data_IF_323365663952
#
_entry.id   IF_323365663952
#
_cell.length_a   1.000
_cell.length_b   1.000
_cell.length_c   1.000
_cell.angle_alpha   90.00
_cell.angle_beta   90.00
_cell.angle_gamma   90.00
#
_symmetry.space_group_name_H-M   'P 1'
#
loop_
_entity.id
_entity.type
_entity.pdbx_description
1 polymer ?
#
# COMPACT_ATOMS: atom_id res chain seq x y z
N UNK A 1 20.48 31.83 -26.39
CA UNK A 1 19.75 30.84 -25.95
C UNK A 1 18.39 30.77 -26.45
N UNK A 2 17.80 29.77 -27.16
CA UNK A 2 16.36 30.01 -28.26
C UNK A 2 15.14 29.93 -27.23
N UNK A 3 14.25 30.67 -27.51
CA UNK A 3 12.66 30.23 -27.16
C UNK A 3 12.42 28.76 -27.06
N UNK A 4 12.47 27.76 -27.88
CA UNK A 4 12.30 26.72 -28.10
C UNK A 4 12.94 25.71 -26.68
N UNK A 5 14.10 25.91 -26.28
CA UNK A 5 15.12 25.25 -25.56
C UNK A 5 14.37 25.58 -24.33
N UNK A 6 13.64 27.34 -24.28
CA UNK A 6 13.13 27.47 -22.68
C UNK A 6 11.57 26.94 -22.63
N UNK A 7 10.91 26.36 -23.61
CA UNK A 7 9.45 25.56 -23.98
C UNK A 7 9.66 24.28 -23.82
N UNK A 8 10.70 23.17 -24.10
CA UNK A 8 11.30 22.11 -23.83
C UNK A 8 11.65 21.99 -22.64
N UNK A 9 12.39 22.73 -21.73
CA UNK A 9 12.80 23.20 -20.82
C UNK A 9 11.48 22.54 -19.35
N UNK A 10 10.83 23.61 -19.78
CA UNK A 10 9.22 23.63 -18.98
C UNK A 10 8.37 22.69 -19.59
N UNK A 11 8.07 22.16 -20.59
CA UNK A 11 7.57 21.48 -21.20
C UNK A 11 7.78 20.12 -20.60
N UNK A 12 9.17 19.90 -20.00
CA UNK A 12 9.40 18.71 -19.50
C UNK A 12 9.33 18.71 -17.01
N UNK A 13 9.28 19.75 -16.98
CA UNK A 13 9.08 20.09 -16.13
C UNK A 13 7.54 19.62 -15.24
N UNK A 14 6.61 20.67 -16.53
CA UNK A 14 5.50 20.99 -15.72
C UNK A 14 4.64 20.02 -16.73
N UNK A 15 5.28 19.53 -17.83
CA UNK A 15 4.08 18.34 -18.63
C UNK A 15 3.90 18.73 -20.08
N UNK A 16 3.84 18.41 -20.90
CA UNK A 16 4.14 18.73 -22.56
C UNK A 16 2.45 19.15 -22.57
N UNK A 17 1.37 18.94 -21.78
CA UNK A 17 0.26 19.29 -22.38
C UNK A 17 -0.24 20.77 -21.21
N UNK A 18 0.66 20.88 -20.56
CA UNK A 18 0.26 21.66 -19.32
C UNK A 18 1.23 23.01 -20.16
N UNK A 19 2.00 23.07 -21.02
CA UNK A 19 2.74 24.30 -21.95
C UNK A 19 2.22 24.14 -22.95
N UNK A 20 1.62 25.46 -23.09
CA UNK A 20 1.06 26.26 -24.62
C UNK A 20 1.87 27.39 -25.08
N UNK A 21 2.02 26.71 -26.64
CA UNK A 21 2.97 27.90 -27.15
C UNK A 21 2.28 27.93 -28.50
N UNK A 22 1.75 29.00 -29.02
CA UNK A 22 0.83 29.66 -30.09
C UNK A 22 1.31 29.17 -31.60
N UNK A 23 2.53 27.94 -31.60
CA UNK A 23 3.07 27.53 -32.92
C UNK A 23 2.36 26.35 -32.95
N UNK A 24 1.14 25.91 -32.26
CA UNK A 24 1.22 24.03 -31.98
C UNK A 24 -0.73 24.08 -32.44
N UNK A 25 -1.13 25.02 -33.58
CA UNK A 25 -2.91 25.13 -33.42
C UNK A 25 -3.15 23.80 -35.06
N UNK A 26 -4.29 23.18 -34.95
CA UNK A 26 -4.64 21.97 -36.23
C UNK A 26 -4.80 23.14 -37.62
N UNK A 27 -5.07 22.67 -38.47
CA UNK A 27 -5.72 23.15 -39.91
C UNK A 27 -6.68 22.99 -39.41
N UNK A 28 -7.64 24.17 -39.39
CA UNK A 28 -9.60 24.05 -39.98
C UNK A 28 -9.89 24.62 -38.39
N UNK A 29 -9.26 25.08 -37.50
CA UNK A 29 -9.95 25.78 -36.24
C UNK A 29 -9.74 27.32 -36.59
N UNK A 30 -10.86 28.20 -36.22
CA UNK A 30 -10.83 29.72 -35.98
C UNK A 30 -9.93 29.80 -35.20
N UNK A 31 -8.74 30.67 -35.62
CA UNK A 31 -7.73 30.49 -34.38
C UNK A 31 -8.09 32.13 -33.49
N UNK A 32 -8.98 32.41 -33.34
CA UNK A 32 -9.30 33.26 -32.73
C UNK A 32 -9.92 32.80 -30.86
N UNK A 33 -10.70 31.50 -31.50
CA UNK A 33 -12.04 31.21 -30.35
C UNK A 33 -11.09 30.24 -29.25
N UNK A 34 -10.21 29.75 -29.93
CA UNK A 34 -9.44 28.35 -29.24
C UNK A 34 -8.41 29.33 -28.65
N UNK A 35 -7.64 30.03 -28.87
CA UNK A 35 -6.73 30.87 -28.18
C UNK A 35 -7.12 31.48 -27.19
N UNK A 36 -8.21 32.49 -27.03
CA UNK A 36 -8.54 32.95 -25.88
C UNK A 36 -9.48 31.82 -25.01
N UNK A 37 -9.82 30.35 -25.28
CA UNK A 37 -10.38 29.50 -24.39
C UNK A 37 -9.35 29.40 -24.11
N UNK A 38 -7.99 28.80 -24.48
CA UNK A 38 -6.98 28.34 -23.96
C UNK A 38 -5.89 29.61 -22.49
N UNK A 39 -5.65 30.87 -23.24
CA UNK A 39 -5.81 31.70 -22.50
C UNK A 39 -6.55 32.18 -21.37
N UNK A 40 -8.13 32.02 -21.09
CA UNK A 40 -8.77 31.46 -20.19
C UNK A 40 -8.32 30.48 -18.95
N UNK A 41 -7.80 29.64 -19.82
CA UNK A 41 -7.63 28.10 -18.75
C UNK A 41 -6.35 28.27 -17.99
N UNK A 42 -5.64 29.55 -18.29
CA UNK A 42 -3.86 29.33 -18.11
C UNK A 42 -3.63 30.22 -16.99
N UNK A 43 -3.18 29.40 -16.06
CA UNK A 43 -2.68 29.86 -14.27
C UNK A 43 -1.80 31.09 -14.50
N UNK A 44 -1.05 31.12 -15.71
CA UNK A 44 0.23 32.12 -15.66
C UNK A 44 0.76 32.53 -17.04
N UNK A 45 0.45 33.61 -17.82
CA UNK A 45 1.66 33.75 -19.24
C UNK A 45 2.70 34.29 -19.00
N UNK A 46 3.52 33.46 -19.87
CA UNK A 46 5.30 34.14 -19.58
C UNK A 46 5.19 34.67 -21.22
N UNK A 47 5.86 35.90 -20.90
CA UNK A 47 6.02 36.73 -22.27
C UNK A 47 7.86 36.80 -22.24
N UNK A 48 7.86 36.03 -23.26
CA UNK A 48 9.29 35.84 -23.44
C UNK A 48 10.06 36.92 -24.46
N UNK A 49 10.55 37.73 -24.09
CA UNK A 49 11.88 38.79 -24.50
C UNK A 49 13.16 38.63 -24.74
N UNK A 50 13.11 38.28 -26.42
CA UNK A 50 14.31 37.90 -27.09
C UNK A 50 15.22 39.10 -27.89
N UNK A 51 15.85 39.75 -28.26
CA UNK A 51 16.56 39.81 -28.99
C UNK A 51 15.75 40.01 -29.98
N UNK A 52 15.44 41.49 -30.72
CA UNK A 52 14.33 41.77 -31.80
C UNK A 52 13.11 41.15 -31.83
N UNK A 53 12.78 41.31 -30.65
CA UNK A 53 11.13 41.18 -29.81
C UNK A 53 10.73 42.29 -29.93
N UNK A 54 11.39 43.60 -30.11
CA UNK A 54 10.26 45.21 -29.83
C UNK A 54 10.75 45.36 -31.89
N UNK A 55 11.22 44.73 -32.18
CA UNK A 55 11.16 45.22 -33.41
C UNK A 55 10.08 44.43 -34.66
N UNK A 56 9.79 43.26 -34.04
CA UNK A 56 8.28 42.55 -33.71
C UNK A 56 6.98 43.44 -34.55
N UNK A 57 7.37 44.35 -33.24
CA UNK A 57 6.35 45.50 -33.07
C UNK A 57 5.84 46.20 -33.84
N UNK A 58 7.36 46.54 -34.75
CA UNK A 58 7.71 47.99 -35.41
C UNK A 58 7.42 47.88 -37.13
N UNK A 59 6.77 46.23 -37.56
CA UNK A 59 6.71 46.31 -38.42
C UNK A 59 4.82 45.98 -38.04
N UNK A 60 4.44 46.88 -39.36
CA UNK A 60 3.01 46.80 -39.35
C UNK A 60 2.70 45.51 -39.98
N UNK A 61 1.90 44.30 -39.39
CA UNK A 61 1.38 43.36 -39.16
C UNK A 61 0.17 43.87 -39.52
N UNK A 62 -0.60 43.20 -40.24
CA UNK A 62 -2.25 43.64 -39.87
C UNK A 62 -3.02 42.67 -38.60
N UNK A 63 -2.70 41.56 -38.10
CA UNK A 63 -2.75 41.35 -36.63
C UNK A 63 -1.34 40.53 -36.09
N UNK A 64 -0.78 40.97 -34.77
CA UNK A 64 -0.39 40.44 -33.58
C UNK A 64 -0.93 39.97 -32.86
N UNK A 65 -0.23 38.52 -33.03
CA UNK A 65 -1.24 37.38 -32.16
C UNK A 65 0.11 38.04 -31.07
N UNK A 66 0.92 38.25 -30.73
CA UNK A 66 1.55 37.60 -29.28
C UNK A 66 0.87 39.33 -28.43
N UNK A 67 0.84 40.37 -29.17
CA UNK A 67 0.06 41.50 -28.62
C UNK A 67 -1.04 41.48 -28.30
N UNK A 68 -2.28 40.60 -29.18
CA UNK A 68 -3.26 40.41 -28.77
C UNK A 68 -3.47 39.27 -27.27
N UNK A 69 -2.68 38.50 -27.58
CA UNK A 69 -2.52 37.27 -26.22
C UNK A 69 -2.16 38.06 -24.60
N UNK A 70 -1.25 38.98 -24.96
CA UNK A 70 -0.72 39.65 -23.46
C UNK A 70 -1.74 40.67 -23.30
N UNK A 71 -2.30 41.34 -23.86
CA UNK A 71 -3.27 42.49 -23.50
C UNK A 71 -4.71 41.70 -23.00
N UNK A 72 -4.52 40.64 -23.78
CA UNK A 72 -5.91 39.56 -23.33
C UNK A 72 -5.50 39.31 -21.44
N UNK A 73 -4.08 38.60 -21.48
CA UNK A 73 -3.94 38.22 -20.38
C UNK A 73 -3.93 39.12 -19.05
N UNK A 74 -3.31 40.42 -19.60
CA UNK A 74 -3.34 41.73 -18.63
C UNK A 74 -5.02 41.99 -18.53
N UNK A 75 -6.23 42.54 -19.57
CA UNK A 75 -7.55 42.74 -18.97
C UNK A 75 -7.67 41.50 -18.05
N UNK A 76 -7.79 39.73 -18.53
CA UNK A 76 -8.36 39.24 -17.40
C UNK A 76 -8.17 39.25 -16.40
N UNK A 77 -6.64 39.49 -16.00
CA UNK A 77 -6.04 39.60 -14.38
C UNK A 77 -5.43 38.37 -14.50
N UNK A 78 -4.94 38.04 -15.42
CA UNK A 78 -3.85 36.52 -15.28
C UNK A 78 -2.28 36.92 -15.23
N UNK A 79 -1.70 36.09 -14.10
CA UNK A 79 -0.33 36.61 -14.20
C UNK A 79 0.24 36.57 -15.40
N UNK A 80 1.24 37.52 -15.94
CA UNK A 80 2.08 38.09 -16.41
C UNK A 80 3.60 38.05 -16.39
N UNK A 81 4.56 37.21 -16.23
CA UNK A 81 5.94 37.13 -16.06
C UNK A 81 6.46 37.66 -17.36
N UNK A 82 7.35 38.93 -17.36
CA UNK A 82 8.54 38.56 -18.63
C UNK A 82 9.69 37.85 -18.09
N UNK A 83 9.88 37.19 -19.66
CA UNK A 83 10.99 36.44 -19.12
C UNK A 83 12.45 37.05 -20.41
N UNK A 84 13.48 37.73 -19.82
CA UNK A 84 14.38 38.32 -20.56
C UNK A 84 15.59 37.47 -20.95
N UNK A 85 15.54 36.86 -22.17
CA UNK A 85 16.39 35.92 -22.88
C UNK A 85 18.30 36.54 -23.00
N UNK A 86 18.91 36.32 -22.33
CA UNK A 86 20.66 36.39 -22.71
C UNK A 86 20.55 37.77 -21.59
N UNK A 87 21.27 38.89 -22.63
CA UNK A 87 21.48 40.04 -22.07
C UNK A 87 20.28 41.09 -22.64
N UNK A 88 19.69 40.57 -23.11
CA UNK A 88 18.29 41.65 -23.64
C UNK A 88 17.89 42.72 -22.34
N UNK A 89 17.68 43.73 -22.51
CA UNK A 89 17.20 44.86 -21.74
C UNK A 89 15.96 45.32 -21.64
N UNK A 90 15.52 45.32 -20.35
CA UNK A 90 14.16 45.56 -20.06
C UNK A 90 13.34 46.40 -20.76
N UNK A 91 12.10 46.27 -21.97
CA UNK A 91 11.40 47.41 -22.71
C UNK A 91 11.00 48.51 -22.12
N UNK A 92 10.73 49.57 -22.23
CA UNK A 92 10.51 51.11 -21.67
C UNK A 92 9.07 51.27 -22.02
N UNK A 93 8.10 51.66 -21.40
CA UNK A 93 7.44 51.77 -21.54
C UNK A 93 6.75 52.79 -23.05
N UNK A 94 7.64 53.57 -23.09
CA UNK A 94 7.64 53.87 -24.74
C UNK A 94 7.96 53.34 -25.73
N UNK A 95 8.37 52.22 -25.38
CA UNK A 95 8.69 51.43 -26.64
C UNK A 95 7.82 49.93 -26.96
N UNK A 96 6.75 50.30 -25.91
CA UNK A 96 5.52 49.40 -26.04
C UNK A 96 4.49 49.61 -27.03
N UNK A 97 3.55 48.87 -27.50
CA UNK A 97 2.00 49.31 -27.83
C UNK A 97 1.53 49.47 -26.87
N UNK A 98 0.75 50.56 -27.10
CA UNK A 98 -0.20 50.99 -25.36
C UNK A 98 -1.25 50.38 -24.48
N UNK A 99 -1.35 48.72 -25.43
CA UNK A 99 -1.75 48.26 -24.85
C UNK A 99 -1.32 47.68 -24.02
N UNK A 100 -0.04 47.25 -24.35
CA UNK A 100 0.71 46.42 -23.20
C UNK A 100 2.29 46.97 -22.85
N UNK A 101 1.63 48.05 -22.26
CA UNK A 101 2.70 48.99 -21.58
C UNK A 101 3.25 48.86 -19.94
N UNK A 102 2.18 48.33 -19.35
CA UNK A 102 2.38 47.53 -18.14
C UNK A 102 3.03 46.28 -18.23
N UNK A 103 3.79 45.71 -19.08
CA UNK A 103 4.95 44.69 -19.33
C UNK A 103 5.96 45.42 -18.79
N UNK A 104 6.20 46.51 -18.65
CA UNK A 104 7.33 47.43 -18.68
C UNK A 104 7.93 47.70 -17.23
N UNK A 105 6.84 47.70 -16.48
CA UNK A 105 6.93 48.08 -14.62
C UNK A 105 6.57 46.08 -13.98
N UNK A 106 6.60 45.66 -14.90
CA UNK A 106 5.86 43.84 -14.15
C UNK A 106 7.85 43.51 -13.52
N UNK A 107 8.25 42.64 -12.38
CA UNK A 107 9.11 42.04 -12.26
C UNK A 107 9.56 40.96 -13.75
N UNK A 108 10.78 41.11 -14.24
CA UNK A 108 10.94 40.42 -14.83
C UNK A 108 12.11 39.38 -14.53
N UNK A 109 11.85 37.72 -15.08
CA UNK A 109 13.58 37.00 -15.13
C UNK A 109 13.94 37.07 -16.15
N UNK A 110 14.84 36.91 -15.52
CA UNK A 110 16.15 36.37 -16.63
C UNK A 110 16.83 35.41 -17.11
N UNK A 111 16.87 34.77 -18.03
CA UNK A 111 17.44 33.51 -18.66
C UNK A 111 19.08 34.12 -19.24
N UNK A 112 19.17 33.22 -18.83
CA UNK A 112 20.90 33.17 -19.77
C UNK A 112 21.67 31.83 -20.14
N UNK A 113 22.10 31.94 -21.72
CA UNK A 113 22.81 30.56 -21.92
C UNK A 113 23.59 30.06 -21.50
N UNK A 114 24.46 30.90 -20.82
CA UNK A 114 25.95 30.59 -19.86
C UNK A 114 25.23 30.03 -18.58
N UNK A 115 24.36 30.44 -17.83
CA UNK A 115 23.71 29.99 -16.63
C UNK A 115 22.27 29.36 -16.43
N UNK A 116 22.16 29.15 -17.58
CA UNK A 116 21.07 27.95 -18.02
C UNK A 116 20.36 27.49 -16.90
N UNK A 117 21.11 26.49 -16.38
CA UNK A 117 20.36 25.75 -15.32
C UNK A 117 20.38 26.43 -14.25
N UNK A 118 20.75 27.25 -13.74
CA UNK A 118 20.28 28.12 -12.29
C UNK A 118 18.96 28.99 -12.65
N UNK A 119 19.19 29.46 -13.94
CA UNK A 119 17.93 30.63 -14.67
C UNK A 119 17.06 30.11 -14.49
N UNK A 120 16.99 28.63 -15.22
CA UNK A 120 15.48 27.79 -15.54
C UNK A 120 14.76 27.24 -14.42
N UNK A 121 16.12 26.98 -13.33
CA UNK A 121 14.92 26.62 -12.08
C UNK A 121 14.45 27.14 -11.47
N UNK A 122 15.19 28.60 -11.01
CA UNK A 122 15.00 29.89 -10.29
C UNK A 122 13.66 30.43 -11.23
N UNK A 123 12.90 30.19 -12.52
CA UNK A 123 11.50 30.63 -13.59
C UNK A 123 11.16 29.34 -12.95
N UNK A 124 11.35 28.20 -12.97
CA UNK A 124 10.51 26.92 -12.40
C UNK A 124 9.63 27.55 -11.11
N UNK A 125 10.76 27.92 -10.17
CA UNK A 125 9.82 28.05 -8.46
C UNK A 125 9.51 28.83 -8.29
N UNK A 126 9.29 30.74 -9.66
CA UNK A 126 8.29 31.14 -8.92
C UNK A 126 7.20 30.91 -10.39
N UNK A 127 7.42 30.13 -11.26
CA UNK A 127 5.77 29.73 -11.91
C UNK A 127 4.86 28.96 -10.83
N UNK A 128 5.63 28.00 -10.33
CA UNK A 128 5.03 27.17 -9.22
C UNK A 128 3.98 27.77 -8.53
N UNK A 129 4.27 28.89 -7.95
CA UNK A 129 3.75 30.08 -7.03
C UNK A 129 2.29 30.51 -7.96
N UNK A 130 2.43 30.19 -8.80
CA UNK A 130 1.07 30.73 -9.83
C UNK A 130 0.56 29.43 -9.99
N UNK A 131 0.81 28.51 -10.80
CA UNK A 131 -0.17 26.92 -11.13
C UNK A 131 -0.62 26.09 -10.09
N UNK A 132 -1.66 25.71 -10.05
CA UNK A 132 -2.04 24.81 -9.49
C UNK A 132 -1.68 23.50 -8.52
N UNK A 133 -1.82 22.79 -7.86
CA UNK A 133 -1.17 21.78 -7.21
C UNK A 133 -1.40 20.78 -8.16
N UNK A 134 -0.72 20.01 -8.94
CA UNK A 134 -0.91 18.89 -10.06
C UNK A 134 -2.32 18.02 -9.92
N UNK A 135 -3.19 17.70 -10.06
CA UNK A 135 -4.13 17.09 -9.18
C UNK A 135 -3.90 15.52 -10.41
N UNK A 136 -2.66 15.26 -9.67
CA UNK A 136 -2.29 14.16 -9.80
C UNK A 136 -3.82 12.88 -8.53
N UNK A 137 -4.29 11.75 -9.56
CA UNK A 137 -5.24 11.16 -8.76
C UNK A 137 -4.90 10.71 -6.93
N UNK A 138 -5.52 11.15 -6.08
CA UNK A 138 -5.31 11.10 -4.83
C UNK A 138 -4.71 9.66 -4.84
N UNK A 139 -3.71 9.83 -3.90
CA UNK A 139 -2.82 8.05 -3.58
C UNK A 139 -3.83 7.05 -3.15
N UNK A 140 -4.55 5.99 -3.86
CA UNK A 140 -5.80 5.97 -3.79
C UNK A 140 -5.65 5.09 -1.84
N UNK A 141 -6.55 5.32 -1.37
CA UNK A 141 -6.60 4.99 -0.49
C UNK A 141 -5.96 3.86 0.20
N UNK A 142 -5.12 3.53 1.09
CA UNK A 142 -4.38 2.85 1.67
C UNK A 142 -5.46 1.81 1.87
N UNK A 143 -5.55 0.46 1.33
CA UNK A 143 -6.68 -0.09 1.81
C UNK A 143 -6.65 -0.44 3.32
N UNK A 144 -7.26 0.25 4.15
CA UNK A 144 -6.60 -0.40 5.80
C UNK A 144 -7.32 -1.78 5.60
N UNK A 145 -6.47 -3.22 6.00
CA UNK A 145 -7.14 -4.48 6.21
C UNK A 145 -8.14 -4.98 6.69
N UNK A 146 -9.04 -4.80 5.81
CA UNK A 146 -10.50 -4.76 6.65
C UNK A 146 -9.90 -6.09 7.84
N UNK A 147 -10.53 -6.11 9.44
CA UNK A 147 -10.50 -6.78 10.01
C UNK A 147 -10.77 -8.36 9.48
N UNK A 148 -10.15 -9.08 9.26
CA UNK A 148 -10.76 -10.25 8.59
C UNK A 148 -11.80 -11.21 9.37
N UNK A 149 -12.72 -11.26 9.36
CA UNK A 149 -14.30 -11.81 9.34
C UNK A 149 -13.54 -13.47 9.15
N UNK A 150 -12.62 -13.40 9.32
CA UNK A 150 -12.23 -15.32 9.38
C UNK A 150 -12.68 -15.48 10.91
N UNK A 151 -12.33 -14.59 11.81
CA UNK A 151 -12.70 -15.03 13.40
C UNK A 151 -14.27 -15.29 13.48
N UNK A 152 -15.17 -14.70 12.80
CA UNK A 152 -16.55 -15.04 13.05
C UNK A 152 -16.60 -16.86 12.25
N UNK A 153 -15.99 -16.69 11.34
CA UNK A 153 -16.29 -18.31 10.42
C UNK A 153 -15.51 -19.21 11.24
N UNK A 154 -14.56 -18.84 12.18
CA UNK A 154 -13.81 -20.18 12.71
C UNK A 154 -14.21 -20.49 14.44
N UNK A 155 -15.05 -19.51 14.61
CA UNK A 155 -16.05 -19.58 15.39
C UNK A 155 -17.02 -20.41 15.65
N UNK A 156 -17.39 -20.46 14.19
CA UNK A 156 -18.63 -20.98 13.81
C UNK A 156 -18.06 -22.75 13.57
N UNK A 157 -16.97 -22.70 12.79
CA UNK A 157 -16.34 -24.21 12.57
C UNK A 157 -15.94 -25.04 13.85
N UNK A 158 -15.20 -23.97 14.71
CA UNK A 158 -14.43 -24.53 15.72
C UNK A 158 -16.05 -25.03 16.58
N UNK A 159 -17.28 -24.48 16.75
CA UNK A 159 -18.70 -24.58 17.36
C UNK A 159 -19.19 -26.16 16.59
N UNK A 160 -19.13 -26.02 14.99
CA UNK A 160 -19.73 -27.36 13.94
C UNK A 160 -18.82 -28.32 14.31
N UNK A 161 -17.53 -28.76 14.06
CA UNK A 161 -16.57 -30.08 14.51
C UNK A 161 -16.49 -30.06 15.79
N UNK A 162 -16.86 -29.38 17.26
CA UNK A 162 -16.77 -29.85 18.09
C UNK A 162 -18.10 -30.11 18.27
N UNK A 163 -19.19 -30.21 18.17
CA UNK A 163 -20.56 -30.72 18.50
C UNK A 163 -20.83 -32.11 17.60
N UNK A 164 -20.22 -32.14 16.93
CA UNK A 164 -20.35 -33.38 15.44
C UNK A 164 -19.54 -34.62 16.51
N UNK A 165 -18.20 -34.27 16.95
CA UNK A 165 -17.50 -35.56 17.64
C UNK A 165 -17.96 -35.84 18.66
N UNK A 166 -18.63 -36.05 19.95
CA UNK A 166 -19.38 -36.82 21.07
C UNK A 166 -20.80 -37.43 20.16
N UNK A 167 -21.26 -37.22 19.05
CA UNK A 167 -22.38 -37.76 18.25
C UNK A 167 -22.24 -39.12 18.13
N UNK A 168 -20.98 -39.11 17.15
CA UNK A 168 -20.47 -39.88 15.88
C UNK A 168 -19.66 -40.91 16.27
N UNK A 169 -19.17 -40.97 17.81
CA UNK A 169 -18.08 -41.89 18.37
C UNK A 169 -18.50 -43.31 19.68
N UNK A 170 -19.76 -43.35 19.97
CA UNK A 170 -19.96 -44.39 20.49
C UNK A 170 -21.28 -44.64 20.92
N UNK A 171 -21.99 -45.08 20.54
CA UNK A 171 -23.81 -45.48 20.54
C UNK A 171 -24.17 -46.68 21.67
N UNK A 172 -22.84 -46.78 22.45
CA UNK A 172 -22.83 -47.54 23.35
C UNK A 172 -22.78 -47.02 24.97
N UNK A 173 -22.22 -45.85 25.06
CA UNK A 173 -21.59 -45.54 26.50
C UNK A 173 -22.78 -45.62 27.45
N UNK A 174 -22.41 -45.62 28.51
CA UNK A 174 -23.30 -45.80 30.32
C UNK A 174 -23.13 -44.27 30.73
N UNK A 175 -22.57 -43.00 29.98
CA UNK A 175 -22.41 -41.95 30.63
C UNK A 175 -23.40 -40.98 30.38
N UNK A 176 -23.59 -40.48 31.41
CA UNK A 176 -24.28 -39.50 31.92
C UNK A 176 -24.25 -38.06 31.07
N UNK A 177 -24.93 -37.49 30.57
CA UNK A 177 -24.99 -35.78 29.70
C UNK A 177 -24.04 -35.25 29.98
N UNK A 178 -23.31 -34.84 31.23
CA UNK A 178 -22.25 -33.89 31.53
C UNK A 178 -21.03 -34.44 31.08
N UNK A 179 -21.14 -35.42 31.91
CA UNK A 179 -19.93 -36.08 31.21
C UNK A 179 -19.26 -36.54 30.18
N UNK A 180 -20.17 -36.01 28.81
CA UNK A 180 -19.73 -35.67 27.70
C UNK A 180 -19.40 -34.42 27.70
N UNK A 181 -20.39 -33.88 28.51
CA UNK A 181 -19.40 -32.19 28.18
C UNK A 181 -17.67 -31.34 28.90
N UNK A 182 -17.58 -32.34 30.18
CA UNK A 182 -16.45 -32.40 30.94
C UNK A 182 -15.44 -33.24 30.05
N UNK A 183 -15.49 -34.32 29.55
CA UNK A 183 -14.68 -35.08 28.31
C UNK A 183 -14.30 -34.40 26.77
N UNK A 184 -15.49 -33.47 27.06
CA UNK A 184 -14.77 -32.71 25.49
C UNK A 184 -14.58 -31.56 26.23
N UNK A 185 -14.77 -30.77 26.77
CA UNK A 185 -14.04 -29.52 27.13
C UNK A 185 -12.38 -30.28 27.45
N UNK A 186 -12.35 -31.42 28.27
CA UNK A 186 -10.74 -32.00 28.60
C UNK A 186 -10.10 -31.96 26.97
N UNK A 187 -11.01 -32.72 26.08
CA UNK A 187 -10.18 -33.00 24.78
C UNK A 187 -9.97 -31.69 24.17
N UNK A 188 -10.94 -30.93 24.24
CA UNK A 188 -10.44 -29.51 23.92
C UNK A 188 -9.21 -28.29 24.21
N UNK A 189 -9.40 -29.09 25.52
CA UNK A 189 -8.09 -28.16 26.45
C UNK A 189 -6.68 -29.20 26.20
N UNK A 190 -7.11 -30.20 25.79
CA UNK A 190 -5.55 -30.73 25.23
C UNK A 190 -5.34 -30.20 23.43
N UNK A 191 -5.95 -30.54 22.82
CA UNK A 191 -5.90 -29.95 21.77
C UNK A 191 -5.56 -28.78 21.41
N UNK A 192 -6.11 -27.57 22.39
CA UNK A 192 -5.92 -26.47 22.62
C UNK A 192 -4.01 -26.07 23.41
N UNK A 193 -3.97 -26.96 24.01
CA UNK A 193 -2.41 -27.06 24.37
C UNK A 193 -1.33 -27.55 23.26
N UNK A 194 -1.76 -28.62 22.92
CA UNK A 194 -0.84 -28.96 21.90
C UNK A 194 -0.52 -27.80 20.60
N UNK A 195 -1.70 -27.84 20.18
CA UNK A 195 -1.47 -26.07 19.39
C UNK A 195 -0.81 -25.30 19.39
N UNK A 196 -1.08 -24.71 21.05
CA UNK A 196 -0.30 -23.67 21.67
C UNK A 196 1.50 -23.90 21.40
N UNK A 197 1.47 -24.88 22.03
CA UNK A 197 2.93 -25.31 22.14
C UNK A 197 3.52 -25.58 20.69
N UNK A 198 2.61 -26.17 19.50
CA UNK A 198 3.39 -26.66 18.40
C UNK A 198 3.22 -24.60 17.77
N UNK A 199 2.21 -24.53 17.77
CA UNK A 199 2.65 -22.82 17.16
C UNK A 199 3.56 -21.75 17.76
N UNK A 200 3.65 -22.12 19.04
CA UNK A 200 4.91 -21.27 20.09
C UNK A 200 6.43 -21.97 19.42
N UNK A 201 6.90 -22.68 19.31
CA UNK A 201 7.65 -23.30 18.71
C UNK A 201 8.30 -23.42 17.22
N UNK A 202 7.24 -24.15 16.32
CA UNK A 202 7.12 -23.85 15.18
C UNK A 202 6.91 -22.56 14.21
N UNK A 203 6.23 -21.74 14.56
CA UNK A 203 6.36 -20.46 13.75
C UNK A 203 7.56 -19.62 13.73
N UNK A 204 8.33 -19.38 15.15
CA UNK A 204 9.37 -18.74 15.43
C UNK A 204 10.62 -19.65 14.29
N UNK A 205 10.70 -20.31 14.23
CA UNK A 205 11.67 -21.87 13.97
C UNK A 205 11.34 -21.74 12.26
N UNK A 206 10.25 -21.42 11.37
CA UNK A 206 9.92 -21.32 10.07
C UNK A 206 10.17 -20.34 9.87
N UNK A 207 9.63 -19.06 10.86
CA UNK A 207 10.35 -17.65 10.78
C UNK A 207 11.41 -17.70 10.19
N UNK A 208 12.28 -18.14 11.27
CA UNK A 208 14.21 -18.25 11.10
C UNK A 208 13.95 -18.70 9.61
N UNK A 209 13.79 -19.93 9.38
CA UNK A 209 14.39 -20.29 8.02
C UNK A 209 13.55 -19.54 6.97
N UNK A 210 12.66 -19.39 6.65
CA UNK A 210 11.62 -18.20 5.58
C UNK A 210 12.22 -16.89 5.26
N UNK A 211 12.74 -16.18 6.91
CA UNK A 211 13.52 -14.77 6.90
C UNK A 211 14.00 -14.40 5.96
N UNK A 212 14.65 -15.09 5.23
CA UNK A 212 15.60 -14.35 3.89
C UNK A 212 14.78 -14.65 2.61
N UNK A 213 13.73 -15.48 2.87
CA UNK A 213 12.85 -15.60 1.46
C UNK A 213 11.40 -13.86 1.87
N UNK A 214 11.16 -13.92 2.82
CA UNK A 214 10.23 -12.88 3.22
C UNK A 214 11.14 -11.58 3.09
N UNK A 215 12.34 -11.22 3.03
CA UNK A 215 13.24 -10.27 2.68
C UNK A 215 13.55 -9.94 0.74
N UNK A 216 13.85 -11.30 0.55
CA UNK A 216 13.71 -11.46 -1.20
C UNK A 216 12.47 -11.11 -1.71
N UNK A 217 11.14 -11.43 -0.94
CA UNK A 217 9.71 -10.65 -1.42
C UNK A 217 9.68 -9.63 -1.79
N UNK A 218 10.58 -8.74 -1.16
CA UNK A 218 10.79 -7.30 -1.31
C UNK A 218 10.95 -6.93 -2.46
N UNK A 219 12.03 -8.02 -2.91
CA UNK A 219 12.50 -7.20 -4.71
C UNK A 219 11.73 -7.89 -5.71
N UNK A 220 10.69 -8.87 -5.11
CA UNK A 220 10.27 -9.94 -6.36
C UNK A 220 8.68 -8.94 -6.48
N UNK A 221 8.49 -9.39 -7.74
CA UNK A 221 6.66 -9.29 -8.24
C UNK A 221 5.60 -10.18 -6.98
N UNK A 222 4.57 -9.58 -6.52
CA UNK A 222 3.38 -10.00 -5.53
C UNK A 222 2.88 -11.33 -6.73
N UNK A 223 2.91 -11.40 -7.91
CA UNK A 223 2.69 -12.42 -8.34
C UNK A 223 3.93 -13.88 -8.26
N UNK A 224 5.30 -13.25 -8.37
CA UNK A 224 6.34 -14.47 -8.21
C UNK A 224 6.29 -14.83 -6.83
N UNK A 225 6.52 -13.65 -6.07
CA UNK A 225 6.41 -13.73 -4.17
C UNK A 225 5.46 -14.91 -3.91
N UNK A 226 4.12 -14.91 -4.57
CA UNK A 226 3.06 -15.67 -4.11
C UNK A 226 2.97 -16.92 -4.57
N UNK A 227 3.52 -17.21 -5.84
CA UNK A 227 3.98 -18.80 -6.63
C UNK A 227 5.16 -19.18 -5.56
N UNK A 228 6.05 -18.41 -5.08
CA UNK A 228 6.62 -19.33 -4.19
C UNK A 228 6.35 -19.91 -2.82
N UNK A 229 5.29 -19.10 -2.45
CA UNK A 229 4.81 -19.16 -0.92
C UNK A 229 4.40 -20.61 -1.13
N UNK A 230 3.31 -20.53 -2.69
CA UNK A 230 2.28 -21.69 -2.68
C UNK A 230 3.12 -22.78 -2.84
N UNK A 231 4.12 -22.44 -3.77
CA UNK A 231 4.87 -23.92 -4.07
C UNK A 231 5.22 -24.59 -2.76
N UNK A 232 5.82 -23.87 -1.76
CA UNK A 232 6.19 -24.68 -0.50
C UNK A 232 5.09 -24.90 0.11
N UNK A 233 4.04 -24.11 0.41
CA UNK A 233 2.52 -24.90 0.69
C UNK A 233 1.99 -26.44 0.19
N UNK A 234 2.27 -26.30 -0.95
CA UNK A 234 1.64 -27.53 -1.92
C UNK A 234 2.87 -28.30 -1.51
N UNK A 235 4.05 -28.28 -1.35
CA UNK A 235 5.10 -29.31 -1.11
C UNK A 235 4.69 -29.86 0.24
N UNK A 236 4.08 -28.68 1.27
CA UNK A 236 3.88 -28.89 2.70
C UNK A 236 2.36 -29.85 2.68
N UNK A 237 1.53 -29.65 1.55
CA UNK A 237 0.27 -30.67 1.91
C UNK A 237 0.36 -31.79 1.07
N UNK A 238 1.61 -32.43 0.46
CA UNK A 238 1.65 -33.59 -0.24
C UNK A 238 1.93 -34.93 1.14
N UNK A 239 2.59 -34.30 1.82
CA UNK A 239 3.10 -35.65 2.80
C UNK A 239 1.80 -35.46 3.59
N UNK A 240 0.99 -34.60 4.05
CA UNK A 240 -0.31 -34.61 4.96
C UNK A 240 -1.29 -35.08 3.98
N UNK A 241 -1.66 -35.23 2.87
CA UNK A 241 -2.20 -35.69 1.91
C UNK A 241 -2.08 -37.30 1.91
N UNK A 242 -1.02 -37.64 1.32
CA UNK A 242 -0.06 -38.90 1.90
C UNK A 242 -0.49 -39.45 3.25
N UNK A 243 -0.19 -39.03 4.17
CA UNK A 243 -0.82 -39.26 5.62
C UNK A 243 -2.12 -39.29 6.19
N UNK A 244 -3.28 -38.43 5.09
CA UNK A 244 -4.43 -38.94 5.25
C UNK A 244 -4.76 -39.43 4.49
N UNK A 245 -4.48 -40.13 2.98
CA UNK A 245 -4.44 -41.25 2.49
C UNK A 245 -3.87 -42.96 3.55
N UNK A 246 -3.58 -42.89 4.18
CA UNK A 246 -3.09 -44.04 5.24
C UNK A 246 -4.09 -43.72 6.54
N UNK A 247 -4.81 -42.72 7.05
CA UNK A 247 -5.30 -43.11 7.80
C UNK A 247 -7.07 -43.59 7.11
N UNK A 248 -7.72 -43.36 6.08
CA UNK A 248 -8.09 -44.10 5.22
C UNK A 248 -8.52 -45.23 4.92
N UNK A 249 -7.76 -45.81 4.99
CA UNK A 249 -7.49 -46.92 4.21
C UNK A 249 -7.80 -48.33 5.39
N UNK A 250 -8.81 -49.01 4.94
CA UNK A 250 -9.51 -50.31 5.90
C UNK A 250 -8.10 -51.23 5.71
N UNK A 251 -8.41 -52.32 6.72
CA UNK A 251 -7.39 -53.44 6.39
C UNK A 251 -6.73 -53.61 5.28
N UNK A 252 -7.05 -53.61 4.03
CA UNK A 252 -7.27 -54.27 2.95
C UNK A 252 -6.69 -53.32 1.70
N UNK A 253 -6.57 -52.31 2.35
CA UNK A 253 -5.87 -50.81 1.56
C UNK A 253 -6.65 -50.46 0.54
N UNK A 254 -7.89 -50.63 0.28
CA UNK A 254 -9.16 -49.97 -0.61
C UNK A 254 -9.62 -49.03 -0.09
N UNK A 255 -9.39 -47.85 -0.82
CA UNK A 255 -9.88 -46.61 -0.51
C UNK A 255 -11.50 -46.31 -0.51
N UNK A 256 -12.02 -46.01 0.24
CA UNK A 256 -13.92 -45.95 -0.08
C UNK A 256 -14.16 -44.88 -1.13
N UNK A 257 -14.99 -44.82 -1.52
CA UNK A 257 -15.19 -44.12 -2.96
C UNK A 257 -15.16 -42.47 -2.72
N UNK A 258 -15.98 -42.24 -1.75
CA UNK A 258 -16.44 -40.93 -1.00
C UNK A 258 -14.86 -40.32 -0.70
N UNK A 259 -14.08 -41.09 0.00
CA UNK A 259 -11.86 -40.44 0.33
C UNK A 259 -11.69 -39.51 -1.25
N UNK A 260 -11.68 -40.67 -2.17
CA UNK A 260 -11.44 -39.54 -3.35
C UNK A 260 -11.94 -38.44 -4.11
N UNK A 261 -13.33 -38.56 -3.35
CA UNK A 261 -13.94 -37.49 -4.12
C UNK A 261 -13.76 -36.18 -2.64
N UNK A 262 -13.54 -36.41 -1.89
CA UNK A 262 -13.19 -35.52 -0.91
C UNK A 262 -11.87 -34.88 -1.02
N UNK A 263 -10.96 -35.66 -1.34
CA UNK A 263 -9.72 -34.81 -1.94
C UNK A 263 -9.87 -34.46 -3.15
N UNK A 264 -10.57 -34.87 -3.68
CA UNK A 264 -10.90 -33.86 -5.36
C UNK A 264 -11.35 -32.67 -5.06
N UNK A 265 -12.69 -32.80 -4.28
CA UNK A 265 -12.88 -30.96 -4.08
C UNK A 265 -11.97 -30.24 -2.81
N UNK A 266 -11.08 -31.02 -2.33
CA UNK A 266 -10.34 -30.01 -1.34
C UNK A 266 -9.60 -29.23 -2.58
N UNK A 267 -9.24 -30.40 -3.54
CA UNK A 267 -7.62 -29.76 -4.15
C UNK A 267 -8.63 -28.89 -5.11
N UNK A 268 -9.58 -29.07 -5.58
CA UNK A 268 -10.53 -28.21 -6.33
C UNK A 268 -10.62 -26.97 -5.69
N UNK A 269 -11.05 -26.83 -4.50
CA UNK A 269 -11.52 -25.80 -3.35
C UNK A 269 -10.39 -24.88 -3.09
N UNK A 270 -9.01 -25.60 -3.24
CA UNK A 270 -7.54 -25.25 -2.75
C UNK A 270 -7.37 -24.37 -4.18
N UNK A 271 -7.31 -25.26 -5.08
CA UNK A 271 -6.77 -24.46 -6.30
C UNK A 271 -7.33 -23.46 -7.07
N UNK A 272 -8.73 -22.85 -6.59
CA UNK A 272 -9.69 -21.88 -7.06
C UNK A 272 -9.48 -20.79 -5.86
N UNK A 273 -8.84 -21.37 -4.97
CA UNK A 273 -8.86 -19.78 -3.72
C UNK A 273 -7.04 -19.71 -4.34
N UNK A 274 -6.50 -20.48 -4.67
CA UNK A 274 -5.17 -20.14 -5.04
C UNK A 274 -4.98 -19.00 -6.02
N UNK A 275 -5.64 -19.87 -6.79
CA UNK A 275 -6.07 -18.88 -8.98
C UNK A 275 -7.22 -17.53 -8.14
N UNK A 276 -7.48 -17.53 -7.58
CA UNK A 276 -8.35 -16.32 -7.27
C UNK A 276 -7.14 -14.87 -6.44
N UNK A 277 -6.63 -15.99 -5.36
CA UNK A 277 -6.09 -14.74 -4.74
C UNK A 277 -4.64 -14.66 -5.53
N UNK A 278 -3.69 -15.14 -6.48
CA UNK A 278 -2.62 -15.16 -7.66
C UNK A 278 -3.39 -13.91 -8.44
N UNK A 279 -4.85 -13.46 -9.05
CA UNK A 279 -4.79 -12.96 -10.18
C UNK A 279 -5.73 -11.50 -9.02
N UNK A 280 -5.75 -11.71 -7.49
CA UNK A 280 -5.64 -10.34 -7.26
C UNK A 280 -4.43 -9.76 -7.01
N UNK A 281 -3.52 -10.77 -6.72
CA UNK A 281 -2.51 -10.01 -6.32
C UNK A 281 -1.38 -9.70 -7.73
N UNK A 282 -1.47 -10.17 -8.79
CA UNK A 282 -0.75 -9.89 -10.10
C UNK A 282 -1.52 -8.54 -10.88
N UNK A 283 -2.73 -8.18 -10.30
CA UNK A 283 -3.01 -6.85 -10.71
C UNK A 283 -2.28 -5.42 -10.43
N UNK A 284 -2.09 -5.92 -8.66
CA UNK A 284 -1.89 -5.15 -8.21
C UNK A 284 0.10 -4.28 -8.52
N UNK A 285 0.64 -5.50 -8.99
CA UNK A 285 1.82 -4.95 -9.26
C UNK A 285 2.25 -4.25 -10.67
N UNK A 286 1.37 -4.14 -11.25
CA UNK A 286 1.88 -3.00 -12.18
C UNK A 286 1.11 -1.39 -12.42
N UNK A 287 0.62 -1.05 -11.00
CA UNK A 287 0.25 0.06 -10.58
C UNK A 287 0.90 1.20 -10.01
N UNK A 288 0.93 1.97 -10.26
CA UNK A 288 1.88 3.13 -9.64
C UNK A 288 0.66 4.42 -9.59
N UNK A 289 1.05 5.18 -8.66
CA UNK A 289 2.22 4.83 -7.20
C UNK A 289 1.40 3.23 -6.74
N UNK A 290 2.64 2.80 -6.02
CA UNK A 290 2.20 1.40 -5.47
C UNK A 290 1.44 1.00 -3.81
N UNK A 291 0.53 0.49 -3.61
CA UNK A 291 0.22 0.38 -2.55
C UNK A 291 1.08 0.67 -1.17
N UNK A 292 1.07 1.60 -0.20
CA UNK A 292 1.51 1.47 1.03
C UNK A 292 0.66 0.75 1.96
N UNK A 293 1.24 -0.17 2.74
CA UNK A 293 0.42 -0.89 3.92
C UNK A 293 1.49 -1.02 5.05
N UNK A 294 0.34 -1.56 6.58
CA UNK A 294 1.62 -1.62 7.12
C UNK A 294 2.07 -3.43 7.33
N UNK A 295 1.42 -3.78 5.55
CA UNK A 295 2.10 -5.42 5.60
C UNK A 295 3.55 -5.38 4.82
N UNK A 296 4.86 -6.04 5.60
CA UNK A 296 6.39 -6.28 5.44
C UNK A 296 6.32 -6.11 4.02
N UNK A 297 5.90 -7.04 3.35
CA UNK A 297 6.05 -7.55 1.77
C UNK A 297 5.73 -6.31 1.16
N UNK A 298 4.55 -5.44 1.42
CA UNK A 298 3.81 -4.32 0.66
C UNK A 298 5.03 -2.52 1.17
N UNK A 299 5.42 -2.60 1.86
CA UNK A 299 5.90 -1.46 2.03
C UNK A 299 7.59 -1.62 1.94
N UNK A 300 8.27 -2.40 1.70
CA UNK A 300 9.40 -3.24 1.37
C UNK A 300 9.04 -2.75 -0.33
N UNK A 301 8.21 -3.59 -0.81
CA UNK A 301 7.78 -3.03 -2.36
C UNK A 301 8.42 -1.90 -2.43
N UNK A 302 7.25 -1.02 -2.31
CA UNK A 302 6.98 -0.14 -2.27
C UNK A 302 8.41 1.01 -2.31
N UNK A 303 9.09 0.90 -0.88
CA UNK A 303 10.37 1.75 -1.25
C UNK A 303 11.42 0.73 -2.03
N UNK A 304 11.49 -0.55 -2.51
CA UNK A 304 12.08 -0.90 -3.54
C UNK A 304 12.09 -0.32 -4.78
N UNK A 305 10.45 -0.14 -5.59
CA UNK A 305 10.38 0.40 -6.47
C UNK A 305 10.47 2.17 -6.45
N UNK A 306 10.25 2.75 -5.61
CA UNK A 306 10.93 4.11 -5.16
C UNK A 306 11.86 3.98 -6.15
N UNK A 307 13.35 3.58 -4.89
CA UNK A 307 14.69 3.61 -5.12
C UNK A 307 15.03 3.24 -6.44
N UNK A 308 14.76 2.26 -6.45
CA UNK A 308 14.52 1.80 -8.10
C UNK A 308 14.37 3.36 -8.91
N UNK A 309 13.55 3.45 -9.18
CA UNK A 309 12.97 4.56 -10.58
C UNK A 309 13.82 5.96 -9.74
N UNK A 310 14.10 6.41 -8.75
CA UNK A 310 15.11 7.20 -8.50
C UNK A 310 16.15 6.88 -8.94
N UNK A 311 16.55 5.86 -8.97
CA UNK A 311 18.25 5.79 -9.29
C UNK A 311 18.67 4.87 -10.64
N UNK A 312 17.57 4.12 -11.51
CA UNK A 312 17.72 3.87 -12.91
C UNK A 312 17.01 4.59 -13.59
N UNK A 313 16.12 5.14 -13.31
CA UNK A 313 15.00 5.71 -14.58
C UNK A 313 15.73 6.88 -14.77
N UNK A 314 16.07 6.85 -16.74
CA UNK A 314 16.29 8.64 -16.42
C UNK A 314 15.34 9.93 -16.29
N UNK A 315 13.92 9.55 -16.38
CA UNK A 315 13.00 10.62 -16.37
C UNK A 315 12.84 10.96 -14.96
N UNK A 316 13.70 10.23 -13.93
CA UNK A 316 13.48 10.34 -12.58
C UNK A 316 14.46 10.27 -11.61
N UNK A 317 15.73 10.77 -12.28
CA UNK A 317 17.04 10.65 -12.29
C UNK A 317 17.31 12.76 -12.27
N UNK A 318 17.71 13.44 -10.98
CA UNK A 318 18.11 15.01 -11.24
C UNK A 318 16.65 15.60 -10.94
N UNK A 319 16.29 16.35 -12.31
CA UNK A 319 15.21 17.53 -12.31
C UNK A 319 14.39 17.06 -12.77
N UNK A 320 13.27 16.22 -12.32
CA UNK A 320 12.36 15.18 -12.96
C UNK A 320 11.02 16.24 -13.11
N UNK A 321 9.99 15.73 -13.71
CA UNK A 321 8.25 16.52 -13.80
C UNK A 321 7.87 16.70 -12.64
N UNK A 322 7.07 17.67 -12.45
CA UNK A 322 6.64 18.17 -11.30
C UNK A 322 5.09 16.82 -10.71
N UNK A 323 5.08 16.27 -11.90
CA UNK A 323 3.76 14.88 -11.67
C UNK A 323 4.78 13.58 -11.00
N UNK A 324 6.12 13.51 -11.40
CA UNK A 324 6.95 12.52 -10.94
C UNK A 324 7.72 12.81 -9.69
N UNK A 325 7.98 13.58 -9.09
CA UNK A 325 8.21 14.78 -7.98
C UNK A 325 6.82 14.47 -6.74
N UNK A 326 5.82 14.92 -7.27
CA UNK A 326 4.49 15.01 -6.49
C UNK A 326 4.51 12.79 -5.94
N UNK A 327 4.94 12.09 -7.34
CA UNK A 327 4.52 10.79 -6.74
C UNK A 327 5.47 10.29 -5.60
N UNK A 328 6.84 10.69 -5.99
CA UNK A 328 7.78 10.08 -5.23
C UNK A 328 7.45 10.69 -4.07
N UNK A 329 6.98 11.60 -4.00
CA UNK A 329 6.77 12.42 -2.48
C UNK A 329 5.76 11.65 -1.46
N UNK A 330 4.73 11.41 -2.38
CA UNK A 330 3.31 10.96 -1.94
C UNK A 330 3.88 9.56 -1.42
N UNK A 331 4.59 9.03 -2.02
CA UNK A 331 5.21 7.07 -1.58
C UNK A 331 6.19 7.59 -0.51
N UNK A 332 7.03 8.15 -0.22
CA UNK A 332 8.00 8.34 0.72
C UNK A 332 6.92 8.88 1.97
N UNK A 333 5.91 9.84 2.15
CA UNK A 333 5.00 10.14 2.77
C UNK A 333 4.49 9.25 3.55
N UNK A 334 4.20 8.52 2.62
CA UNK A 334 2.98 7.29 3.08
C UNK A 334 3.74 5.85 3.55
N UNK A 335 5.11 5.64 3.12
CA UNK A 335 6.19 4.88 3.97
C UNK A 335 6.59 5.57 5.02
N UNK A 336 6.24 6.79 6.04
CA UNK A 336 6.64 7.31 7.03
C UNK A 336 5.03 7.10 7.68
N UNK A 337 4.19 7.17 7.60
CA UNK A 337 2.82 7.31 7.68
C UNK A 337 2.67 5.76 8.17
N UNK A 338 3.20 4.79 7.34
CA UNK A 338 3.25 3.17 7.71
C UNK A 338 4.12 3.44 9.01
N UNK A 339 5.25 3.74 9.24
CA UNK A 339 6.46 3.61 9.99
C UNK A 339 5.64 4.12 11.56
N UNK A 340 4.92 5.42 11.45
CA UNK A 340 4.36 6.85 12.23
C UNK A 340 3.55 5.03 13.06
N UNK A 341 2.22 4.42 11.77
CA UNK A 341 1.28 3.52 12.57
C UNK A 341 2.02 2.46 13.56
N UNK A 342 3.10 1.79 12.97
CA UNK A 342 3.96 0.66 13.28
C UNK A 342 4.07 1.39 14.56
N UNK A 343 4.99 2.86 14.83
CA UNK A 343 5.49 3.02 16.51
C UNK A 343 4.20 3.09 17.24
N UNK A 344 2.53 3.63 16.88
CA UNK A 344 1.40 3.65 17.68
C UNK A 344 1.84 1.98 17.87
N UNK A 345 1.39 1.29 16.76
CA UNK A 345 1.12 -0.27 17.47
C UNK A 345 2.19 -0.51 18.53
N UNK A 346 3.24 -0.46 18.45
CA UNK A 346 4.45 -0.83 19.32
C UNK A 346 4.68 -0.09 21.14
N UNK A 347 3.95 0.70 20.83
CA UNK A 347 3.47 1.39 22.02
C UNK A 347 2.19 1.29 22.80
N UNK A 348 1.23 0.11 22.15
CA UNK A 348 0.28 -0.18 22.92
C UNK A 348 0.68 -1.60 23.67
N UNK A 349 0.06 -1.05 25.41
CA UNK A 349 -0.43 -1.73 26.46
C UNK A 349 -0.89 -3.66 25.65
N UNK A 350 -0.38 -4.71 26.52
CA UNK A 350 -1.25 -6.04 26.45
C UNK A 350 -2.56 -5.54 26.09
N UNK A 351 -3.36 -5.51 27.02
CA UNK A 351 -4.97 -4.90 26.49
C UNK A 351 -5.24 -4.06 25.39
N UNK A 352 -4.71 -2.91 25.14
CA UNK A 352 -5.05 -2.22 24.21
C UNK A 352 -4.37 -2.60 23.08
N UNK A 353 -3.83 -3.83 23.33
CA UNK A 353 -3.25 -4.77 21.69
C UNK A 353 -4.05 -5.60 21.50
N UNK A 354 -4.59 -6.35 22.75
CA UNK A 354 -5.68 -7.70 22.53
C UNK A 354 -6.79 -6.60 21.89
N UNK A 355 -7.29 -5.98 22.57
CA UNK A 355 -8.60 -5.10 22.20
C UNK A 355 -8.51 -4.49 20.09
N UNK A 356 -7.48 -3.90 19.70
CA UNK A 356 -7.14 -3.58 18.43
C UNK A 356 -7.06 -5.21 17.87
N UNK A 357 -6.90 -5.70 18.28
CA UNK A 357 -7.39 -7.74 16.82
C UNK A 357 -6.11 -7.52 15.83
N UNK A 358 -4.83 -7.28 16.30
CA UNK A 358 -3.89 -7.54 15.12
C UNK A 358 -3.89 -8.79 14.67
N UNK A 359 -4.05 -9.99 15.45
CA UNK A 359 -3.98 -11.07 15.38
C UNK A 359 -5.59 -11.78 15.20
N UNK A 360 -5.75 -12.01 14.04
CA UNK A 360 -6.76 -13.10 14.36
C UNK A 360 -6.51 -14.52 14.70
N UNK A 361 -5.66 -14.94 14.75
CA UNK A 361 -5.07 -15.96 15.85
C UNK A 361 -5.68 -16.11 17.41
N UNK A 362 -5.05 -15.11 17.97
CA UNK A 362 -5.44 -14.58 19.38
C UNK A 362 -6.99 -14.81 19.72
N UNK A 363 -7.59 -13.78 18.85
CA UNK A 363 -9.06 -14.13 18.58
C UNK A 363 -9.43 -14.91 18.37
N UNK A 364 -9.06 -16.45 17.55
CA UNK A 364 -9.32 -17.38 17.59
C UNK A 364 -9.55 -18.16 19.00
N UNK A 365 -8.11 -18.16 19.82
CA UNK A 365 -7.82 -18.63 21.01
C UNK A 365 -8.78 -18.09 22.12
N UNK A 366 -9.14 -17.04 22.17
CA UNK A 366 -9.90 -16.58 23.11
C UNK A 366 -11.45 -16.68 22.83
N UNK A 367 -11.85 -17.32 21.62
CA UNK A 367 -13.10 -18.04 21.37
C UNK A 367 -12.72 -19.26 21.80
N UNK A 368 -11.90 -19.84 21.68
CA UNK A 368 -11.71 -21.37 22.24
C UNK A 368 -11.81 -21.46 23.40
N UNK A 369 -10.98 -20.82 24.38
CA UNK A 369 -11.27 -20.81 25.35
C UNK A 369 -12.58 -20.58 25.84
N UNK A 370 -13.49 -19.26 25.59
CA UNK A 370 -14.79 -19.11 25.64
C UNK A 370 -15.22 -20.19 25.63
N UNK A 371 -15.05 -20.94 24.60
CA UNK A 371 -16.23 -22.63 24.21
C UNK A 371 -15.77 -23.60 25.86
N UNK A 372 -14.31 -23.71 25.51
CA UNK A 372 -14.24 -24.43 26.81
C UNK A 372 -14.96 -24.19 28.42
N UNK A 373 -14.64 -22.82 28.74
CA UNK A 373 -15.85 -22.32 29.61
C UNK A 373 -17.11 -22.81 29.77
N UNK A 374 -17.86 -22.66 28.47
CA UNK A 374 -19.39 -22.81 28.61
C UNK A 374 -19.92 -23.89 28.56
N UNK A 375 -18.53 -24.80 27.77
CA UNK A 375 -18.91 -26.41 28.25
C UNK A 375 -19.13 -26.78 29.40
N UNK A 376 -17.93 -26.53 30.42
CA UNK A 376 -17.74 -26.85 31.94
C UNK A 376 -18.73 -26.39 32.56
N UNK A 377 -19.08 -25.12 32.59
CA UNK A 377 -20.26 -24.20 33.08
C UNK A 377 -21.74 -25.24 32.59
N UNK A 378 -22.09 -25.51 31.57
CA UNK A 378 -23.06 -26.64 31.06
C UNK A 378 -22.66 -27.89 31.87
N UNK A 379 -21.67 -28.26 32.23
CA UNK A 379 -21.66 -29.68 32.85
C UNK A 379 -21.83 -29.74 34.30
N UNK A 380 -21.56 -28.74 34.80
CA UNK A 380 -21.60 -27.72 36.48
C UNK A 380 -23.57 -28.17 36.39
N UNK A 381 -24.27 -27.23 35.67
CA UNK A 381 -25.43 -26.87 35.81
C UNK A 381 -25.95 -28.64 35.60
N UNK A 382 -25.66 -29.13 35.12
CA UNK A 382 -26.31 -30.77 34.72
C UNK A 382 -26.15 -31.71 35.70
N UNK A 383 -24.97 -31.28 36.73
CA UNK A 383 -24.35 -31.88 38.05
C UNK A 383 -24.03 -30.97 39.02
N UNK A 384 -24.93 -30.39 39.53
CA UNK A 384 -24.48 -29.95 40.76
C UNK A 384 -24.02 -30.24 41.74
N UNK A 385 -24.12 -31.58 41.81
CA UNK A 385 -23.84 -32.48 43.70
C UNK A 385 -22.79 -33.38 42.89
N UNK A 386 -22.31 -33.60 41.86
CA UNK A 386 -21.21 -34.84 41.55
C UNK A 386 -19.97 -34.11 42.31
N UNK A 387 -19.44 -34.79 43.40
CA UNK A 387 -18.07 -34.07 44.03
C UNK A 387 -16.82 -35.01 43.20
N UNK A 388 -17.14 -35.83 42.64
CA UNK A 388 -16.11 -36.18 41.91
C UNK A 388 -15.44 -35.19 40.39
N UNK A 389 -15.79 -34.85 39.46
CA UNK A 389 -15.46 -33.78 38.38
C UNK A 389 -15.09 -32.38 38.67
N UNK A 390 -15.51 -31.60 40.13
CA UNK A 390 -14.82 -30.49 40.15
C UNK A 390 -13.26 -30.54 40.19
N UNK A 391 -12.43 -31.45 40.27
CA UNK A 391 -10.82 -31.31 40.01
C UNK A 391 -10.53 -31.15 38.51
N UNK A 392 -10.88 -32.17 38.01
CA UNK A 392 -11.06 -32.25 36.52
C UNK A 392 -11.47 -30.93 35.65
N UNK A 393 -12.21 -30.49 36.26
CA UNK A 393 -13.21 -29.52 35.72
C UNK A 393 -12.00 -28.19 36.13
N UNK A 394 -11.42 -28.25 37.48
CA UNK A 394 -10.56 -27.19 37.86
C UNK A 394 -9.19 -27.26 36.78
N UNK A 395 -8.44 -28.21 36.67
CA UNK A 395 -7.59 -28.52 36.02
C UNK A 395 -7.43 -28.18 34.19
N UNK A 396 -8.78 -28.36 34.15
CA UNK A 396 -9.12 -28.33 32.60
C UNK A 396 -9.07 -26.63 32.38
N UNK A 397 -9.98 -26.39 33.05
CA UNK A 397 -9.99 -24.63 33.21
C UNK A 397 -8.60 -23.84 33.38
N UNK A 398 -7.87 -23.94 34.46
CA UNK A 398 -6.53 -24.06 34.60
C UNK A 398 -5.47 -24.09 33.79
N UNK A 399 -6.00 -25.19 32.90
CA UNK A 399 -5.12 -25.61 31.96
C UNK A 399 -5.13 -24.53 30.60
N UNK A 400 -6.80 -24.68 30.04
CA UNK A 400 -7.29 -23.62 29.03
C UNK A 400 -6.85 -22.13 29.40
N UNK A 401 -6.56 -21.43 30.64
CA UNK A 401 -6.39 -20.23 30.98
C UNK A 401 -4.57 -20.22 30.47
N UNK A 402 -3.85 -20.89 31.35
CA UNK A 402 -2.43 -21.03 31.50
C UNK A 402 -1.94 -20.88 30.10
N UNK A 403 -2.20 -22.19 28.86
CA UNK A 403 -1.76 -22.21 27.51
C UNK A 403 -2.57 -20.90 26.68
N UNK A 404 -3.89 -20.55 27.18
CA UNK A 404 -4.64 -19.18 26.19
C UNK A 404 -3.34 -18.01 26.30
N UNK A 405 -3.32 -17.78 27.62
CA UNK A 405 -2.63 -16.82 28.15
C UNK A 405 -0.83 -16.93 28.15
N UNK A 406 -0.52 -18.05 27.66
CA UNK A 406 0.86 -18.27 27.66
C UNK A 406 0.83 -18.14 26.03
N UNK A 407 0.21 -18.34 25.22
CA UNK A 407 0.23 -18.05 23.61
C UNK A 407 -0.21 -16.64 23.51
N UNK A 408 -1.05 -16.07 24.26
CA UNK A 408 -1.47 -14.68 24.03
C UNK A 408 -0.12 -13.79 24.54
N UNK A 409 0.89 -14.03 25.57
CA UNK A 409 2.10 -13.31 25.48
C UNK A 409 2.98 -13.59 24.66
N UNK A 410 3.02 -14.60 24.52
CA UNK A 410 4.07 -14.84 23.39
C UNK A 410 4.04 -14.18 22.35
N UNK A 411 2.58 -14.08 21.69
CA UNK A 411 2.22 -13.46 20.39
C UNK A 411 2.32 -11.87 20.67
N UNK A 412 2.28 -11.15 21.87
CA UNK A 412 2.39 -10.06 21.78
C UNK A 412 4.07 -9.69 21.63
N UNK A 413 4.84 -10.57 22.41
CA UNK A 413 6.11 -10.31 22.25
C UNK A 413 6.64 -10.35 21.09
N UNK A 414 6.30 -11.65 20.30
CA UNK A 414 6.85 -11.40 19.03
C UNK A 414 6.29 -10.63 18.15
N UNK A 415 5.10 -10.21 17.80
CA UNK A 415 4.69 -9.06 17.22
C UNK A 415 5.71 -7.86 17.28
N UNK A 416 6.06 -7.75 18.73
CA UNK A 416 6.63 -6.52 19.34
C UNK A 416 7.93 -6.53 18.76
N UNK A 417 8.41 -7.46 18.74
CA UNK A 417 9.84 -8.10 17.75
C UNK A 417 9.90 -7.58 16.75
N UNK A 418 9.12 -8.01 15.93
CA UNK A 418 8.51 -8.18 14.75
C UNK A 418 8.48 -6.67 14.44
N UNK A 419 7.25 -5.81 14.97
CA UNK A 419 7.37 -4.60 14.05
C UNK A 419 8.49 -3.44 14.80
N UNK A 420 9.41 -3.65 15.95
CA UNK A 420 10.32 -3.20 15.82
C UNK A 420 11.21 -3.11 14.57
N UNK A 421 11.94 -4.52 14.31
CA UNK A 421 12.50 -4.55 13.09
C UNK A 421 11.96 -3.51 12.10
N UNK A 422 10.55 -3.98 11.77
CA UNK A 422 9.66 -3.24 10.92
C UNK A 422 10.31 -1.89 11.19
N UNK A 423 9.89 -0.74 11.76
CA UNK A 423 10.44 0.54 12.21
C UNK A 423 11.81 1.29 11.90
N UNK A 424 12.90 0.05 12.02
CA UNK A 424 14.10 0.11 11.36
C UNK A 424 14.45 0.16 10.51
N UNK A 425 13.61 -1.15 9.27
CA UNK A 425 13.73 -0.66 8.24
C UNK A 425 13.15 -0.10 7.22
N UNK A 426 12.02 0.64 7.98
CA UNK A 426 11.70 1.60 7.22
C UNK A 426 12.55 3.24 7.28
N UNK A 427 13.08 3.22 8.60
CA UNK A 427 13.81 4.27 8.85
C UNK A 427 15.48 4.65 7.93
N UNK A 428 15.76 3.36 8.00
CA UNK A 428 16.75 2.66 6.53
C UNK A 428 16.41 3.42 5.44
N UNK A 429 14.95 3.06 4.88
CA UNK A 429 14.67 3.14 3.75
C UNK A 429 13.84 4.72 3.89
N UNK A 430 14.12 5.22 5.07
CA UNK A 430 13.48 7.14 4.72
C UNK A 430 15.06 7.55 4.49
N UNK A 431 16.06 6.91 5.10
CA UNK A 431 17.58 7.45 4.92
C UNK A 431 17.73 7.47 3.66
N UNK A 432 17.62 6.31 2.51
CA UNK A 432 18.11 6.14 1.60
C UNK A 432 17.66 6.90 0.42
N UNK A 433 15.85 7.02 0.41
CA UNK A 433 15.22 7.51 -0.27
C UNK A 433 15.11 9.49 -0.34
N UNK A 434 14.83 9.60 1.15
CA UNK A 434 14.68 11.17 1.75
C UNK A 434 15.80 11.99 0.70
N UNK A 435 17.77 11.56 0.56
CA UNK A 435 18.36 13.00 0.01
C UNK A 435 17.78 12.56 -1.52
N UNK A 436 17.26 11.47 -2.06
CA UNK A 436 16.73 11.26 -3.65
C UNK A 436 15.64 11.96 -4.13
N UNK A 437 14.73 12.08 -2.96
CA UNK A 437 13.47 13.01 -2.92
C UNK A 437 13.69 14.63 -2.80
N UNK A 438 14.10 14.97 -2.25
CA UNK A 438 14.15 16.25 -1.34
C UNK A 438 15.52 17.00 -2.39
N UNK A 439 16.60 16.61 -2.49
CA UNK A 439 17.86 17.33 -2.77
C UNK A 439 18.44 17.13 -3.79
N UNK A 440 17.40 16.56 -4.99
CA UNK A 440 17.46 16.46 -6.69
C UNK A 440 17.43 18.08 -7.24
#
# INVERSE_FOLDING_TARGET
MTVGALVDRLSRYFGADQVFVDNQIEPGVRYPDRLRAKLSGSDVVVAVIHDGWLAEFAEQRPVDWVLFEIDTALREGIPVIPVLLEDVDPPQRHELPQQITEVAVLQAARVRGATFPSDIDHLVRMLERHVAPVAVAPPKPAETPRPKRVAGRMLAWALGLFLISPVLMLPDSNWQLWEWFTFAAFGSTVILAVMSLLTMIAIPLVKRLTYRWDVEAGTMSLSEATKRRWLLLALALLPFVYLLSKFGTNQDGVWQEWEVWYLIVISIVAAFFVHRSWRRSAARDYDWPPPVTTEPAVFRRAANRLYERLTTDPDWRGTRSRANQWQAVSVYLDLAEVRLALRDRAAKSLPQWIKAGHSGEITAYLGWLASILALEIVAVILAPAAIGPYRLIGVTVAAALVFTAAKTVTEFYTDRKDVARWIGELSDWQGKIGPLVFCS
#
